data_IF_039864712628
#
_entry.id   IF_039864712628
#
_cell.length_a   1.000
_cell.length_b   1.000
_cell.length_c   1.000
_cell.angle_alpha   90.00
_cell.angle_beta   90.00
_cell.angle_gamma   90.00
#
_symmetry.space_group_name_H-M   'P 1'
#
loop_
_entity.id
_entity.type
_entity.pdbx_description
1 polymer ?
#
# COMPACT_ATOMS: atom_id res chain seq x y z
N UNK A 1 -17.27 -13.09 1.45
CA UNK A 1 -16.29 -12.13 0.89
C UNK A 1 -14.94 -13.04 0.97
N UNK A 2 -14.65 -14.08 1.74
CA UNK A 2 -13.38 -14.87 0.80
C UNK A 2 -12.87 -15.82 -0.35
N UNK A 3 -14.19 -15.36 -1.42
CA UNK A 3 -13.65 -16.06 -2.91
C UNK A 3 -13.05 -15.37 -3.53
N UNK A 4 -13.20 -13.97 -3.87
CA UNK A 4 -12.81 -12.91 -4.62
C UNK A 4 -11.58 -12.96 -4.65
N UNK A 5 -10.84 -12.80 -3.32
CA UNK A 5 -9.34 -13.04 -3.16
C UNK A 5 -8.59 -14.20 -3.94
N UNK A 6 -9.64 -15.19 -3.36
CA UNK A 6 -8.78 -16.72 -4.03
C UNK A 6 -9.21 -16.95 -5.39
N UNK A 7 -9.80 -16.25 -6.10
CA UNK A 7 -10.39 -16.80 -7.59
C UNK A 7 -9.38 -15.56 -7.96
N UNK A 8 -9.47 -14.56 -7.68
CA UNK A 8 -9.14 -13.63 -8.56
C UNK A 8 -7.00 -13.58 -8.95
N UNK A 9 -6.79 -13.89 -7.41
CA UNK A 9 -4.87 -13.96 -7.51
C UNK A 9 -4.79 -15.18 -7.97
N UNK A 10 -5.29 -16.51 -7.30
CA UNK A 10 -4.28 -17.99 -7.35
C UNK A 10 -3.93 -18.14 -9.42
N UNK A 11 -5.03 -17.96 -9.98
CA UNK A 11 -4.83 -18.20 -11.69
C UNK A 11 -3.31 -16.99 -12.49
N UNK A 12 -3.14 -15.94 -11.18
CA UNK A 12 -2.02 -14.90 -11.55
C UNK A 12 -0.80 -15.47 -11.45
N UNK A 13 -0.56 -15.98 -10.15
CA UNK A 13 0.31 -16.55 -9.06
C UNK A 13 0.95 -17.77 -9.76
N UNK A 14 0.00 -18.71 -10.50
CA UNK A 14 -0.02 -20.34 -10.57
C UNK A 14 0.86 -20.65 -12.19
N UNK A 15 1.09 -19.73 -13.04
CA UNK A 15 1.89 -19.88 -14.50
C UNK A 15 2.55 -17.81 -14.54
N UNK A 16 3.95 -18.91 -14.27
CA UNK A 16 4.94 -18.66 -14.94
C UNK A 16 5.82 -19.64 -15.14
N UNK A 17 6.12 -20.34 -16.21
CA UNK A 17 7.56 -20.67 -16.29
C UNK A 17 8.65 -20.51 -17.19
N UNK A 18 8.77 -19.05 -17.33
CA UNK A 18 9.90 -18.29 -17.66
C UNK A 18 10.76 -18.15 -16.46
N UNK A 19 12.20 -18.11 -16.46
CA UNK A 19 13.03 -17.20 -15.24
C UNK A 19 12.46 -15.64 -15.46
N UNK A 20 11.00 -15.93 -14.55
CA UNK A 20 10.48 -14.52 -14.31
C UNK A 20 10.51 -14.61 -12.89
N UNK A 21 11.07 -13.38 -11.95
CA UNK A 21 10.66 -13.14 -10.65
C UNK A 21 9.88 -13.57 -10.05
N UNK A 22 10.85 -14.35 -8.58
CA UNK A 22 10.04 -15.12 -7.54
C UNK A 22 9.94 -13.97 -6.17
N UNK A 23 8.36 -14.21 -5.80
CA UNK A 23 8.20 -13.34 -4.84
C UNK A 23 8.98 -13.64 -3.46
N UNK A 24 9.67 -14.97 -3.48
CA UNK A 24 11.04 -15.38 -2.59
C UNK A 24 12.17 -15.08 -2.26
N UNK A 25 12.31 -13.81 -3.98
CA UNK A 25 13.72 -12.95 -3.87
C UNK A 25 13.82 -11.83 -3.29
N UNK A 26 12.19 -11.33 -2.98
CA UNK A 26 11.99 -10.35 -2.53
C UNK A 26 11.71 -10.15 -1.08
N UNK A 27 11.36 -11.93 -0.45
CA UNK A 27 11.03 -11.89 1.03
C UNK A 27 12.47 -12.29 1.68
N UNK A 28 13.74 -12.41 1.11
CA UNK A 28 14.69 -12.69 1.43
C UNK A 28 15.81 -11.49 1.94
N UNK A 29 15.28 -10.33 1.26
CA UNK A 29 15.85 -8.76 1.61
C UNK A 29 15.40 -7.70 3.09
N UNK A 30 16.07 -8.06 4.00
CA UNK A 30 15.59 -7.33 5.26
C UNK A 30 14.83 -7.87 6.41
N UNK A 31 14.78 -7.16 7.68
CA UNK A 31 13.52 -7.21 9.23
C UNK A 31 12.52 -7.70 7.80
N UNK A 32 11.73 -8.29 8.83
CA UNK A 32 10.21 -9.18 8.44
C UNK A 32 8.61 -7.55 7.76
N UNK A 33 9.26 -6.78 8.59
CA UNK A 33 8.66 -5.62 8.37
C UNK A 33 9.02 -5.49 6.67
N UNK A 34 9.88 -4.65 6.60
CA UNK A 34 10.45 -4.43 5.51
C UNK A 34 10.14 -5.23 4.18
N UNK A 35 10.55 -6.73 4.89
CA UNK A 35 9.62 -7.32 3.59
C UNK A 35 8.40 -7.16 2.97
N UNK A 36 7.76 -7.12 3.92
CA UNK A 36 6.08 -6.99 3.80
C UNK A 36 6.06 -5.54 2.73
N UNK A 37 6.37 -4.26 3.49
CA UNK A 37 6.42 -3.13 2.74
C UNK A 37 7.08 -3.17 0.89
N UNK A 38 8.14 -3.80 0.94
CA UNK A 38 8.80 -4.52 -0.61
C UNK A 38 7.20 -5.36 -1.29
N UNK A 39 7.12 -6.05 -0.99
CA UNK A 39 5.91 -7.23 -1.46
C UNK A 39 4.62 -5.97 -1.60
N UNK A 40 4.44 -5.27 -0.22
CA UNK A 40 3.01 -4.46 -1.05
C UNK A 40 3.52 -2.99 -2.07
N UNK A 41 4.80 -2.98 -1.80
CA UNK A 41 5.06 -1.78 -3.09
C UNK A 41 4.98 -2.46 -4.69
N UNK A 42 5.88 -3.68 -4.86
CA UNK A 42 5.91 -4.61 -5.96
C UNK A 42 4.53 -5.21 -6.28
N UNK A 43 3.34 -4.98 -5.48
CA UNK A 43 2.14 -5.66 -5.77
C UNK A 43 1.34 -4.35 -6.49
N UNK A 44 1.83 -2.90 -5.83
CA UNK A 44 0.70 -2.32 -6.21
C UNK A 44 1.56 -0.92 -7.18
N UNK A 45 2.61 -1.59 -7.89
CA UNK A 45 3.04 -0.51 -8.76
C UNK A 45 2.21 -1.20 -10.38
N UNK A 46 1.24 -1.13 -11.18
CA UNK A 46 0.26 -1.59 -12.21
C UNK A 46 0.78 -1.76 -12.95
N UNK A 47 2.09 -1.21 -13.49
CA UNK A 47 2.85 -1.47 -15.15
C UNK A 47 4.28 -2.22 -14.17
N UNK A 48 4.28 -2.91 -12.65
CA UNK A 48 5.36 -4.26 -12.18
C UNK A 48 5.71 -5.38 -12.66
N UNK A 49 6.35 -5.73 -12.42
CA UNK A 49 7.01 -7.26 -13.08
C UNK A 49 5.66 -8.31 -12.63
N UNK A 50 4.82 -7.99 -11.80
CA UNK A 50 3.70 -9.11 -11.64
C UNK A 50 2.47 -9.40 -12.56
N UNK A 51 2.68 -8.12 -13.51
CA UNK A 51 1.48 -8.25 -14.36
C UNK A 51 0.32 -8.21 -14.23
N UNK A 52 -0.19 -7.79 -12.86
CA UNK A 52 -1.44 -8.03 -12.28
C UNK A 52 -2.20 -6.25 -12.48
N UNK A 53 -1.83 -5.61 -13.27
CA UNK A 53 -2.51 -4.38 -13.76
C UNK A 53 -2.81 -3.24 -12.54
N UNK A 54 -3.64 -2.56 -12.17
CA UNK A 54 -4.44 -1.71 -10.93
C UNK A 54 -4.87 -3.05 -10.42
N UNK A 55 -5.22 -4.33 -10.66
CA UNK A 55 -5.90 -5.09 -9.78
C UNK A 55 -5.76 -5.20 -8.41
N UNK A 56 -4.62 -5.47 -7.65
CA UNK A 56 -4.21 -5.40 -6.61
C UNK A 56 -5.02 -4.14 -5.59
N UNK A 57 -4.40 -2.74 -6.34
CA UNK A 57 -4.96 -1.77 -5.83
C UNK A 57 -6.46 -1.15 -5.98
N UNK A 58 -7.37 -1.77 -6.62
CA UNK A 58 -8.26 -1.68 -6.75
C UNK A 58 -9.27 -2.78 -5.45
N UNK A 59 -8.60 -3.85 -5.29
CA UNK A 59 -8.55 -5.12 -3.84
C UNK A 59 -8.64 -4.59 -2.92
N UNK A 60 -7.56 -3.81 -2.82
CA UNK A 60 -7.10 -3.16 -1.56
C UNK A 60 -8.12 -1.54 -1.07
N UNK A 61 -8.37 -0.90 -2.20
CA UNK A 61 -9.50 -0.29 -2.16
C UNK A 61 -10.77 -0.80 -2.11
N UNK A 62 -11.26 -1.54 -2.71
CA UNK A 62 -12.92 -2.09 -2.81
C UNK A 62 -13.22 -2.71 -1.16
N UNK A 63 -11.65 -3.09 -0.66
CA UNK A 63 -12.20 -3.86 1.27
C UNK A 63 -11.80 -2.33 1.53
N UNK A 64 -11.62 -1.53 1.74
CA UNK A 64 -11.25 0.05 2.79
C UNK A 64 -12.77 0.61 2.26
N UNK A 65 -13.69 0.41 0.91
CA UNK A 65 -14.81 1.08 0.67
C UNK A 65 -15.69 -0.03 1.52
N UNK A 66 -15.78 -1.18 1.29
CA UNK A 66 -16.57 -2.16 2.42
C UNK A 66 -16.70 -1.75 4.56
N UNK A 67 -15.53 -1.26 4.53
CA UNK A 67 -15.42 -0.91 5.79
C UNK A 67 -15.95 0.18 6.02
N UNK A 68 -16.04 1.47 5.21
CA UNK A 68 -16.35 2.59 5.30
C UNK A 68 -17.68 2.56 6.15
N UNK A 69 -18.07 3.38 6.81
CA UNK A 69 -19.61 3.85 7.52
C UNK A 69 -19.99 4.54 7.07
N UNK A 70 -19.18 5.41 6.02
CA UNK A 70 -20.24 6.43 5.74
C UNK A 70 -19.42 7.67 4.50
N UNK A 71 -19.94 8.41 4.07
CA UNK A 71 -19.25 9.19 3.15
C UNK A 71 -19.06 8.32 1.07
N UNK A 72 -18.45 8.97 0.46
CA UNK A 72 -18.56 8.55 -0.71
C UNK A 72 -17.38 7.70 -0.81
N UNK A 73 -17.43 6.50 -2.01
CA UNK A 73 -16.94 5.73 -2.08
C UNK A 73 -15.44 6.34 -2.67
N UNK A 74 -14.22 5.59 -2.24
CA UNK A 74 -13.24 5.94 -2.37
C UNK A 74 -13.09 5.64 -3.95
N UNK A 75 -12.26 6.50 -4.85
CA UNK A 75 -12.14 5.83 -6.63
C UNK A 75 -11.19 4.74 -6.26
N UNK A 76 -11.71 3.70 -7.35
CA UNK A 76 -11.28 2.48 -7.06
C UNK A 76 -9.52 2.89 -8.38
N UNK A 77 -9.03 3.53 -8.64
CA UNK A 77 -8.50 3.61 -9.79
C UNK A 77 -7.66 5.31 -9.20
N UNK A 78 -6.30 5.54 -9.79
CA UNK A 78 -5.41 6.71 -10.00
C UNK A 78 -4.80 7.23 -8.79
N UNK A 79 -4.60 6.05 -8.43
CA UNK A 79 -3.71 6.41 -7.30
C UNK A 79 -2.29 5.94 -7.59
N UNK A 80 -1.28 7.12 -6.83
CA UNK A 80 0.23 6.57 -7.05
C UNK A 80 0.57 6.22 -5.46
N UNK A 81 1.72 4.99 -5.49
CA UNK A 81 2.52 4.67 -4.32
C UNK A 81 3.68 5.78 -4.09
N UNK A 82 4.03 6.18 -3.06
CA UNK A 82 4.30 6.56 -2.20
C UNK A 82 4.94 6.00 -0.90
N UNK A 83 6.51 5.07 -0.82
CA UNK A 83 7.23 4.09 0.00
C UNK A 83 7.66 4.96 1.04
N UNK A 84 7.96 4.56 2.74
CA UNK A 84 8.62 5.20 3.59
C UNK A 84 8.97 6.51 3.54
N UNK A 85 7.73 6.94 3.77
CA UNK A 85 7.18 8.56 3.45
C UNK A 85 7.70 9.01 5.44
N UNK A 86 8.16 10.10 5.33
CA UNK A 86 8.35 10.89 6.69
C UNK A 86 6.98 11.82 6.52
N UNK A 87 5.62 11.21 7.95
CA UNK A 87 4.54 12.02 7.95
C UNK A 87 4.63 13.08 8.59
N UNK A 88 5.36 13.33 9.81
CA UNK A 88 5.88 14.18 10.49
C UNK A 88 5.60 15.29 10.46
N UNK A 89 5.25 16.12 11.40
CA UNK A 89 5.26 17.31 10.88
C UNK A 89 6.20 18.06 11.19
N UNK A 90 6.95 19.75 10.57
CA UNK A 90 8.26 20.50 10.57
C UNK A 90 8.20 20.29 12.28
N UNK A 91 9.76 20.08 13.14
CA UNK A 91 9.64 20.01 14.25
C UNK A 91 9.44 18.96 15.44
N UNK A 92 8.48 17.66 14.32
CA UNK A 92 8.47 16.36 15.46
C UNK A 92 9.51 15.67 15.24
N UNK A 93 9.56 14.76 15.90
CA UNK A 93 10.02 13.68 15.78
C UNK A 93 9.91 12.27 14.06
N UNK A 94 10.81 12.15 13.58
CA UNK A 94 10.51 11.31 12.23
C UNK A 94 9.28 10.47 12.47
N UNK A 95 8.05 10.22 11.92
CA UNK A 95 7.31 9.37 11.76
C UNK A 95 7.03 8.77 10.80
N UNK A 96 7.38 7.61 10.06
CA UNK A 96 7.58 6.91 8.77
C UNK A 96 6.58 6.22 8.47
N UNK A 97 5.80 6.70 7.66
CA UNK A 97 4.91 5.64 6.73
C UNK A 97 5.36 4.77 5.81
N UNK A 98 4.66 3.46 5.81
CA UNK A 98 5.32 2.29 5.00
C UNK A 98 4.98 2.73 3.36
N UNK A 99 3.14 3.15 4.07
CA UNK A 99 2.94 3.29 2.26
C UNK A 99 1.80 4.53 2.38
N UNK A 100 2.15 5.17 1.16
CA UNK A 100 0.90 6.71 0.68
C UNK A 100 0.11 6.08 -0.06
N UNK A 101 -0.76 6.10 -0.52
CA UNK A 101 -1.37 6.35 -1.69
C UNK A 101 -2.08 7.16 -1.55
N UNK A 102 -2.09 8.13 -2.88
CA UNK A 102 -2.37 9.09 -3.24
C UNK A 102 -3.23 9.53 -4.71
N UNK A 103 -4.28 9.70 -4.58
CA UNK A 103 -5.11 10.45 -5.86
C UNK A 103 -5.56 12.07 -5.63
N UNK A 104 -6.05 12.38 -6.57
CA UNK A 104 -6.82 13.40 -7.27
C UNK A 104 -7.43 13.92 -5.74
N UNK A 105 -8.12 13.12 -5.48
CA UNK A 105 -9.28 13.46 -4.41
C UNK A 105 -8.99 12.39 -2.96
N UNK A 106 -7.94 12.03 -2.92
CA UNK A 106 -7.84 11.12 -1.14
C UNK A 106 -6.14 10.78 -0.97
N UNK A 107 -5.84 10.36 0.21
CA UNK A 107 -4.29 10.07 0.39
C UNK A 107 -4.62 9.05 1.43
N UNK A 108 -4.92 7.81 1.39
CA UNK A 108 -4.94 6.63 2.06
C UNK A 108 -2.98 6.50 2.71
N UNK A 109 -2.95 6.51 3.68
CA UNK A 109 -1.94 6.36 4.88
C UNK A 109 -2.10 4.75 5.33
N UNK A 110 -1.20 3.63 4.61
CA UNK A 110 -1.34 2.65 5.35
C UNK A 110 0.09 2.00 6.09
N UNK A 111 0.05 1.34 7.14
CA UNK A 111 0.93 0.88 7.96
C UNK A 111 1.04 -0.37 8.40
N UNK A 112 2.13 -1.33 8.00
CA UNK A 112 2.33 -2.44 8.56
C UNK A 112 2.13 -3.21 10.35
N UNK A 113 0.93 -3.74 10.33
CA UNK A 113 0.29 -4.16 11.18
C UNK A 113 1.49 -5.38 12.11
N UNK A 114 2.23 -4.93 13.12
CA UNK A 114 3.27 -5.58 13.94
C UNK A 114 4.27 -4.72 14.20
N UNK A 115 5.00 -5.67 15.15
CA UNK A 115 6.16 -4.76 15.83
C UNK A 115 6.95 -4.07 14.87
N UNK A 116 7.48 -2.69 15.36
CA UNK A 116 8.21 -1.83 14.54
C UNK A 116 9.72 -1.88 14.72
N UNK A 117 10.12 -1.34 13.64
CA UNK A 117 11.96 -1.34 13.14
C UNK A 117 12.19 -0.35 13.98
N UNK A 118 11.81 0.42 14.10
CA UNK A 118 12.15 1.61 15.35
C UNK A 118 11.43 2.72 14.89
N UNK A 119 10.33 2.97 14.17
CA UNK A 119 9.91 4.33 14.16
C UNK A 119 8.72 4.43 14.91
N UNK A 120 8.22 5.97 15.28
CA UNK A 120 6.68 6.19 15.66
C UNK A 120 5.74 5.52 14.87
N UNK A 121 4.22 5.05 14.97
CA UNK A 121 3.66 5.06 14.01
C UNK A 121 2.07 5.77 14.67
N UNK A 122 1.78 7.11 14.72
CA UNK A 122 0.96 7.83 14.96
C UNK A 122 -0.11 7.86 14.26
N UNK A 123 -0.85 7.47 14.57
CA UNK A 123 -2.63 7.11 14.06
C UNK A 123 -2.70 8.74 13.73
N UNK A 124 -2.86 9.24 15.27
CA UNK A 124 -2.94 10.82 14.98
C UNK A 124 -2.05 11.98 13.84
N UNK A 125 -0.98 11.34 13.70
CA UNK A 125 -0.02 11.91 12.73
C UNK A 125 -0.14 11.28 11.33
N UNK A 126 -0.66 10.50 11.14
CA UNK A 126 -0.44 9.56 9.54
C UNK A 126 -2.09 10.54 8.98
N UNK A 127 -3.25 10.54 10.09
CA UNK A 127 -4.46 11.21 9.96
C UNK A 127 -4.30 13.08 9.61
N UNK A 128 -3.56 13.23 10.30
CA UNK A 128 -2.90 14.82 9.76
C UNK A 128 -2.38 15.04 8.64
N UNK A 129 -1.04 14.09 8.36
CA UNK A 129 -0.87 14.20 7.54
C UNK A 129 -1.33 14.26 6.14
N UNK A 130 -2.42 12.51 6.17
CA UNK A 130 -3.85 12.48 5.22
C UNK A 130 -4.49 13.69 4.75
N UNK A 131 -5.02 14.56 5.97
CA UNK A 131 -5.60 15.71 5.65
C UNK A 131 -4.56 16.54 5.36
N UNK A 132 -3.59 17.03 4.98
CA UNK A 132 -2.93 18.30 4.72
C UNK A 132 -3.35 18.66 3.26
N UNK A 133 -3.28 20.05 2.99
CA UNK A 133 -3.22 20.28 1.43
C UNK A 133 -2.78 19.77 0.52
N UNK A 134 -3.15 18.42 -0.88
CA UNK A 134 -1.70 18.04 -1.11
C UNK A 134 -1.52 19.20 -2.43
N UNK A 135 -0.22 19.19 -2.44
CA UNK A 135 0.75 19.98 -3.00
C UNK A 135 0.80 19.89 -4.59
N UNK A 136 -0.39 20.08 -5.21
CA UNK A 136 -0.39 20.75 -6.85
C UNK A 136 -0.47 22.09 -6.81
N UNK A 137 1.22 22.30 -7.14
CA UNK A 137 0.91 22.90 -8.37
C UNK A 137 1.40 22.58 -9.74
#
# INVERSE_FOLDING_TARGET
MTNVLVTGMLPVFGRSLEPGFNVFDVMHHGFHEKQISNVSRWLLEADGSHRLGGTFMKILIDEVNSQKTGGEPLPDSGYWGRHEVNTAAVDEPTDIADLVLESDATVPVVENYFTSDGHAHSYDGYLAYGLRPTRRA
#
